data_IF_112885665438
#
_entry.id   IF_112885665438
#
_cell.length_a   1.000
_cell.length_b   1.000
_cell.length_c   1.000
_cell.angle_alpha   90.00
_cell.angle_beta   90.00
_cell.angle_gamma   90.00
#
_symmetry.space_group_name_H-M   'P 1'
#
loop_
_entity.id
_entity.type
_entity.pdbx_description
1 polymer ?
#
# COMPACT_ATOMS: atom_id res chain seq x y z
N UNK A 1 21.31 14.64 -38.50
CA UNK A 1 20.03 15.38 -38.17
C UNK A 1 20.17 14.64 -36.76
N UNK A 2 20.07 15.38 -35.50
CA UNK A 2 20.36 14.97 -34.04
C UNK A 2 18.75 15.04 -33.70
N UNK A 3 18.22 14.08 -33.31
CA UNK A 3 17.01 14.84 -32.73
C UNK A 3 17.34 14.67 -31.25
N UNK A 4 16.58 16.22 -30.48
CA UNK A 4 17.08 16.10 -29.13
C UNK A 4 16.72 15.38 -28.57
N UNK A 5 16.66 14.65 -28.01
CA UNK A 5 16.19 13.88 -26.65
C UNK A 5 16.05 14.27 -25.55
N UNK A 6 14.79 14.54 -25.17
CA UNK A 6 14.25 15.20 -24.25
C UNK A 6 14.84 14.91 -22.76
N UNK A 7 15.41 15.50 -22.04
CA UNK A 7 15.88 15.21 -20.67
C UNK A 7 14.93 14.52 -19.96
N UNK A 8 13.72 14.89 -20.11
CA UNK A 8 12.43 14.56 -19.45
C UNK A 8 12.24 12.76 -19.95
N UNK A 9 12.55 12.52 -21.02
CA UNK A 9 12.71 11.10 -21.78
C UNK A 9 13.41 10.35 -21.23
N UNK A 10 15.01 11.07 -21.05
CA UNK A 10 15.82 10.18 -20.70
C UNK A 10 15.71 9.44 -18.91
N UNK A 11 15.36 10.96 -18.68
CA UNK A 11 14.86 10.62 -16.78
C UNK A 11 14.33 9.14 -16.64
N UNK A 12 13.02 9.50 -17.42
CA UNK A 12 11.85 8.22 -18.06
C UNK A 12 12.48 7.09 -18.25
N UNK A 13 13.32 6.69 -19.18
CA UNK A 13 14.16 5.61 -19.07
C UNK A 13 15.22 4.56 -18.40
N UNK A 14 15.82 5.99 -17.48
CA UNK A 14 16.83 5.56 -16.88
C UNK A 14 16.30 5.21 -15.39
N UNK A 15 15.20 5.57 -14.98
CA UNK A 15 14.06 5.51 -13.73
C UNK A 15 13.68 3.71 -14.29
N UNK A 16 12.95 3.82 -15.31
CA UNK A 16 12.80 2.05 -15.74
C UNK A 16 13.52 0.91 -15.95
N UNK A 17 14.59 1.88 -15.78
CA UNK A 17 15.74 0.45 -16.33
C UNK A 17 16.45 0.12 -14.67
N UNK A 18 16.46 1.14 -13.41
CA UNK A 18 16.38 0.77 -12.40
C UNK A 18 15.35 0.11 -11.69
N UNK A 19 13.97 -0.14 -11.98
CA UNK A 19 13.06 -0.60 -11.61
C UNK A 19 13.20 -2.19 -11.57
N UNK A 20 14.21 -3.08 -10.78
CA UNK A 20 13.82 -4.86 -10.99
C UNK A 20 12.85 -5.11 -10.02
N UNK A 21 11.87 -5.08 -10.81
CA UNK A 21 10.69 -6.02 -10.33
C UNK A 21 10.54 -7.49 -10.10
N UNK A 22 10.57 -8.12 -8.54
CA UNK A 22 10.80 -9.75 -8.08
C UNK A 22 9.81 -9.99 -8.23
N UNK A 23 9.71 -11.48 -8.40
CA UNK A 23 8.00 -12.23 -8.33
C UNK A 23 8.52 -13.14 -7.31
N UNK A 24 7.66 -13.36 -6.15
CA UNK A 24 8.27 -14.04 -5.16
C UNK A 24 6.82 -15.06 -4.94
N UNK A 25 7.00 -16.46 -4.62
CA UNK A 25 6.20 -17.26 -4.56
C UNK A 25 5.48 -17.15 -2.95
N UNK A 26 4.15 -16.80 -3.40
CA UNK A 26 3.30 -16.45 -2.17
C UNK A 26 3.12 -17.80 -0.84
N UNK A 27 3.41 -18.85 -1.19
CA UNK A 27 3.41 -20.42 -0.79
C UNK A 27 4.85 -20.28 0.27
N UNK A 28 5.93 -19.77 -0.07
CA UNK A 28 7.08 -19.43 0.87
C UNK A 28 6.98 -18.40 1.49
N UNK A 29 7.53 -19.10 2.83
CA UNK A 29 7.07 -18.59 3.87
C UNK A 29 8.60 -17.13 3.89
N UNK A 30 9.55 -17.29 3.33
CA UNK A 30 10.80 -16.67 2.98
C UNK A 30 10.46 -15.60 2.22
N UNK A 31 9.48 -15.38 1.14
CA UNK A 31 8.99 -14.97 0.27
C UNK A 31 7.97 -13.50 0.75
N UNK A 32 7.34 -14.12 2.11
CA UNK A 32 6.54 -13.08 2.97
C UNK A 32 7.45 -12.71 3.82
N UNK A 33 8.39 -13.03 4.25
CA UNK A 33 9.19 -11.82 5.58
C UNK A 33 9.87 -11.07 4.14
N UNK A 34 10.41 -11.38 3.08
CA UNK A 34 11.21 -10.30 2.07
C UNK A 34 10.11 -9.35 1.83
N UNK A 35 8.49 -9.54 1.59
CA UNK A 35 7.65 -8.76 1.25
C UNK A 35 7.34 -7.66 2.41
N UNK A 36 7.59 -8.68 3.43
CA UNK A 36 7.36 -7.49 4.92
C UNK A 36 8.30 -6.80 4.68
N UNK A 37 9.79 -7.19 4.49
CA UNK A 37 10.69 -6.10 5.02
C UNK A 37 10.37 -5.10 3.58
N UNK A 38 10.07 -5.28 2.45
CA UNK A 38 10.25 -4.20 1.47
C UNK A 38 8.83 -3.39 1.97
N UNK A 39 7.67 -3.62 2.74
CA UNK A 39 7.12 -2.79 3.05
C UNK A 39 7.40 -1.82 3.85
N UNK A 40 7.91 -2.30 5.34
CA UNK A 40 9.07 -1.46 6.05
C UNK A 40 9.82 -0.42 6.01
N UNK A 41 10.52 -1.36 4.66
CA UNK A 41 11.42 -0.20 3.66
C UNK A 41 10.86 1.05 2.90
N UNK A 42 9.92 1.21 3.05
CA UNK A 42 8.65 2.19 2.05
C UNK A 42 8.97 1.37 0.53
N UNK A 43 9.11 0.19 0.60
CA UNK A 43 8.69 0.15 -1.11
C UNK A 43 7.74 -0.54 -0.80
N UNK A 44 7.01 -0.65 -2.40
CA UNK A 44 5.57 -1.32 -2.95
C UNK A 44 5.70 -2.84 -2.90
N UNK A 45 4.50 -3.80 -2.83
CA UNK A 45 4.41 -5.04 -3.08
C UNK A 45 2.68 -5.08 -3.39
N UNK A 46 3.26 -6.10 -4.41
CA UNK A 46 1.87 -6.41 -5.12
C UNK A 46 1.86 -7.74 -4.09
N UNK A 47 0.18 -7.98 -4.30
CA UNK A 47 -0.20 -8.90 -3.43
C UNK A 47 -1.39 -8.69 -3.71
N UNK A 48 -1.99 -10.78 -3.62
CA UNK A 48 -3.10 -10.87 -4.15
C UNK A 48 -4.15 -10.59 -2.72
N UNK A 49 -5.33 -10.58 -3.30
CA UNK A 49 -6.73 -9.96 -2.21
C UNK A 49 -7.54 -10.90 -2.41
N UNK A 50 -8.91 -10.70 -2.28
CA UNK A 50 -9.88 -11.30 -2.52
C UNK A 50 -10.91 -11.27 -3.70
N UNK A 51 -10.42 -10.50 -4.22
CA UNK A 51 -11.00 -10.17 -5.68
C UNK A 51 -9.52 -10.48 -6.90
N UNK A 52 -8.89 -8.72 -6.72
CA UNK A 52 -8.15 -8.41 -7.54
C UNK A 52 -6.67 -8.55 -7.25
N UNK A 53 -5.42 -8.67 -8.04
CA UNK A 53 -3.95 -7.92 -6.93
C UNK A 53 -4.03 -6.38 -6.72
N UNK A 54 -3.83 -6.25 -6.01
CA UNK A 54 -3.90 -4.95 -4.90
C UNK A 54 -2.11 -4.52 -5.18
N UNK A 55 -1.75 -3.22 -5.41
CA UNK A 55 -0.22 -2.85 -4.66
C UNK A 55 -0.55 -1.83 -3.43
N UNK A 56 0.53 -2.45 -2.59
CA UNK A 56 0.47 -2.27 -0.76
C UNK A 56 1.72 -1.18 -0.66
N UNK A 57 1.68 -0.36 0.44
CA UNK A 57 2.66 0.33 0.90
C UNK A 57 2.32 -0.05 2.65
N UNK A 58 3.61 0.86 3.13
CA UNK A 58 2.96 1.02 4.54
C UNK A 58 2.25 2.43 4.52
N UNK A 59 1.13 2.26 5.16
CA UNK A 59 0.00 3.43 5.42
C UNK A 59 0.96 4.67 6.20
N UNK A 60 1.80 4.46 7.23
CA UNK A 60 2.33 5.16 7.98
C UNK A 60 3.54 5.81 7.23
N UNK A 61 3.65 5.71 6.06
CA UNK A 61 4.96 5.75 5.11
C UNK A 61 4.32 7.23 4.22
N UNK A 62 4.21 8.17 4.04
CA UNK A 62 3.77 9.20 3.42
C UNK A 62 4.45 9.34 1.54
N UNK A 63 5.98 8.82 2.10
CA UNK A 63 6.19 9.02 0.56
C UNK A 63 6.33 7.34 -0.19
N UNK A 64 6.13 6.73 0.83
CA UNK A 64 6.03 4.77 0.35
C UNK A 64 4.51 4.99 -0.15
N UNK A 65 3.02 5.75 0.20
CA UNK A 65 2.21 5.84 -0.19
C UNK A 65 1.53 6.59 -1.65
N UNK A 66 2.94 7.81 -1.42
CA UNK A 66 2.62 8.52 -2.86
C UNK A 66 3.37 7.54 -4.07
N UNK A 67 3.98 6.79 -3.82
CA UNK A 67 4.20 5.89 -4.54
C UNK A 67 3.49 4.96 -5.60
N UNK A 68 2.42 4.31 -4.78
CA UNK A 68 1.33 3.49 -5.31
C UNK A 68 0.68 4.78 -6.53
N UNK A 69 0.29 5.76 -5.79
CA UNK A 69 -0.45 6.90 -6.64
C UNK A 69 0.33 7.05 -8.40
N UNK A 70 1.94 7.25 -8.39
CA UNK A 70 3.04 7.21 -9.19
C UNK A 70 2.44 5.87 -10.32
N UNK A 71 2.62 4.59 -9.38
CA UNK A 71 2.83 3.74 -10.13
C UNK A 71 1.17 3.44 -10.84
N UNK A 72 0.34 3.55 -10.42
CA UNK A 72 -1.03 3.89 -11.17
C UNK A 72 -1.56 4.71 -12.22
N UNK A 73 -0.64 5.67 -11.92
CA UNK A 73 -1.07 6.51 -12.49
C UNK A 73 -2.33 7.56 -12.46
N UNK A 74 -2.40 7.66 -11.06
CA UNK A 74 -4.10 7.88 -10.41
C UNK A 74 -3.52 9.32 -9.73
N UNK A 75 -4.75 10.47 -9.53
CA UNK A 75 -4.23 10.97 -8.35
C UNK A 75 -4.51 10.82 -7.27
N UNK A 76 -4.05 11.94 -6.83
CA UNK A 76 -3.52 11.95 -5.48
C UNK A 76 -5.02 11.83 -4.69
N UNK A 77 -6.23 11.99 -4.38
CA UNK A 77 -7.35 12.17 -4.20
C UNK A 77 -8.22 10.78 -3.77
N UNK A 78 -7.49 10.00 -4.83
CA UNK A 78 -8.76 8.70 -5.17
C UNK A 78 -8.06 7.99 -3.32
N UNK A 79 -9.17 7.38 -2.95
CA UNK A 79 -8.53 6.79 -1.51
C UNK A 79 -8.50 5.83 -1.61
N UNK A 80 -7.07 5.61 -0.37
CA UNK A 80 -6.97 4.50 -0.15
C UNK A 80 -7.35 3.45 0.74
N UNK A 81 -7.20 2.48 1.08
CA UNK A 81 -8.00 1.47 2.16
C UNK A 81 -7.23 1.16 3.25
N UNK A 82 -7.03 1.51 4.56
CA UNK A 82 -5.82 0.88 5.03
C UNK A 82 -6.31 -0.83 5.55
N UNK A 83 -5.52 -1.62 5.32
CA UNK A 83 -5.28 -3.00 5.75
C UNK A 83 -4.91 -3.21 7.10
N UNK A 84 -5.61 -3.89 8.41
CA UNK A 84 -4.84 -4.78 9.37
C UNK A 84 -5.14 -5.93 9.59
N UNK A 85 -4.35 -6.60 10.20
CA UNK A 85 -4.61 -8.11 10.90
C UNK A 85 -5.56 -7.97 11.67
N UNK A 86 -5.66 -7.27 12.97
CA UNK A 86 -6.77 -6.89 14.00
C UNK A 86 -6.78 -5.59 14.76
N UNK A 87 -7.94 -5.59 15.79
CA UNK A 87 -7.79 -4.28 16.07
C UNK A 87 -7.12 -3.82 16.99
N UNK A 88 -5.95 -4.33 17.48
CA UNK A 88 -4.76 -3.98 18.10
C UNK A 88 -3.73 -3.32 17.17
N UNK A 89 -3.95 -3.29 16.17
CA UNK A 89 -3.46 -2.45 14.86
C UNK A 89 -4.17 -0.68 14.64
N UNK A 90 -5.27 -0.94 15.40
CA UNK A 90 -6.18 0.32 15.18
C UNK A 90 -5.67 1.60 16.02
N UNK A 91 -4.73 1.40 16.88
CA UNK A 91 -4.74 2.43 17.89
C UNK A 91 -3.33 3.38 16.99
N UNK A 92 -3.31 5.36 16.65
CA UNK A 92 -2.48 5.61 15.98
C UNK A 92 -3.26 5.71 14.35
N UNK A 93 -3.69 4.71 13.99
CA UNK A 93 -4.48 4.53 13.10
C UNK A 93 -5.36 5.38 12.96
N UNK A 94 -6.43 5.04 14.03
CA UNK A 94 -7.79 5.64 13.57
C UNK A 94 -7.74 6.74 15.31
N UNK A 95 -8.38 8.02 15.09
CA UNK A 95 -8.65 8.37 16.94
C UNK A 95 -9.65 8.14 17.38
N UNK A 96 -10.59 7.62 17.17
CA UNK A 96 -11.62 6.89 17.30
C UNK A 96 -12.16 5.55 17.20
N UNK A 97 -12.74 4.38 17.54
CA UNK A 97 -13.26 3.36 17.49
C UNK A 97 -14.72 3.33 18.19
N UNK A 98 -15.49 3.96 16.97
CA UNK A 98 -17.28 4.16 17.26
C UNK A 98 -17.62 2.36 17.89
N UNK A 99 -18.74 2.34 19.02
CA UNK A 99 -19.20 1.48 19.69
C UNK A 99 -19.79 0.27 18.60
N UNK A 100 -20.60 1.40 17.34
CA UNK A 100 -20.76 0.23 16.01
C UNK A 100 -19.65 -0.28 15.18
N UNK A 101 -18.78 0.50 15.34
CA UNK A 101 -17.93 0.04 14.39
C UNK A 101 -17.20 -1.63 15.14
N UNK A 102 -17.11 -1.18 16.27
CA UNK A 102 -16.49 -2.55 17.12
C UNK A 102 -17.63 -4.09 17.21
N UNK A 103 -18.76 -3.16 17.30
CA UNK A 103 -19.89 -4.74 16.99
C UNK A 103 -19.82 -5.07 15.31
N UNK A 104 -19.32 -4.81 14.31
CA UNK A 104 -19.20 -4.82 13.35
C UNK A 104 -17.65 -5.51 12.85
N UNK A 105 -17.02 -5.30 13.91
CA UNK A 105 -15.19 -5.77 13.82
C UNK A 105 -15.91 -7.09 14.59
N UNK A 106 -16.39 -7.10 16.10
CA UNK A 106 -16.58 -8.27 16.34
C UNK A 106 -17.25 -9.51 15.27
N UNK A 107 -18.26 -9.53 14.66
CA UNK A 107 -19.28 -10.19 13.75
C UNK A 107 -18.51 -10.52 12.63
N UNK A 108 -17.81 -9.44 11.73
CA UNK A 108 -17.79 -10.00 10.48
C UNK A 108 -15.70 -10.26 10.30
N UNK A 109 -14.93 -9.51 10.83
CA UNK A 109 -13.35 -9.57 11.26
C UNK A 109 -13.03 -11.48 11.65
N UNK A 110 -12.15 -11.46 10.99
CA UNK A 110 -11.28 -11.35 10.15
C UNK A 110 -12.33 -11.52 8.84
N UNK A 111 -12.03 -10.56 7.83
CA UNK A 111 -13.19 -10.51 6.53
C UNK A 111 -12.86 -9.39 5.79
N UNK A 112 -13.86 -9.28 4.62
CA UNK A 112 -13.65 -8.36 3.52
C UNK A 112 -14.22 -7.13 3.85
N UNK A 113 -14.10 -6.68 5.30
CA UNK A 113 -15.04 -5.74 6.03
C UNK A 113 -14.49 -4.44 5.73
N UNK A 114 -14.66 -2.97 5.06
CA UNK A 114 -14.25 -1.76 5.14
C UNK A 114 -15.19 -1.24 6.12
N UNK A 115 -14.35 -0.56 7.03
CA UNK A 115 -15.39 0.84 8.09
C UNK A 115 -14.29 1.93 7.87
N UNK A 116 -15.06 3.01 7.61
CA UNK A 116 -15.07 4.58 7.65
C UNK A 116 -14.87 4.79 9.04
N UNK A 117 -13.64 5.02 9.67
CA UNK A 117 -13.66 5.81 10.74
C UNK A 117 -12.65 6.93 10.69
N UNK A 118 -12.85 7.94 11.73
CA UNK A 118 -11.75 9.25 12.20
C UNK A 118 -10.54 8.78 11.66
N UNK A 119 -9.58 9.48 11.35
CA UNK A 119 -8.32 9.30 11.37
C UNK A 119 -7.53 9.95 11.96
N UNK A 120 -6.70 8.66 12.78
CA UNK A 120 -5.97 9.10 13.27
C UNK A 120 -4.41 9.63 12.44
N UNK A 121 -3.48 10.08 13.88
CA UNK A 121 -1.92 11.03 13.69
C UNK A 121 -0.98 9.81 12.79
N UNK A 122 -1.47 8.82 12.47
CA UNK A 122 -0.36 8.05 12.13
C UNK A 122 -0.34 7.51 10.69
N UNK A 123 -1.73 7.82 10.33
CA UNK A 123 -1.91 7.66 8.64
C UNK A 123 -1.83 8.68 8.32
N UNK A 124 -0.67 8.37 7.14
CA UNK A 124 -0.18 9.43 5.84
C UNK A 124 -1.32 10.18 5.12
#
# INVERSE_FOLDING_TARGET
MLKSINTLQIERTMIRMEMKTEILPASDEKSIEKAAALLQNGELVALPTETVYGIAADARNGEAVKKIFVAKGRPQDNPLIVHVTGPEMLPGLVSEVPERAQLLMAAFCPGPLTIIMPRGPEVA
#
